data_IF_876889304195
#
_entry.id   IF_876889304195
#
_cell.length_a   1.000
_cell.length_b   1.000
_cell.length_c   1.000
_cell.angle_alpha   90.00
_cell.angle_beta   90.00
_cell.angle_gamma   90.00
#
_symmetry.space_group_name_H-M   'P 1'
#
loop_
_entity.id
_entity.type
_entity.pdbx_description
1 polymer ?
#
# COMPACT_ATOMS: atom_id res chain seq x y z
N UNK A 1 8.55 5.00 -18.08
CA UNK A 1 8.20 3.42 -18.78
C UNK A 1 8.48 3.36 -20.22
N UNK A 2 7.47 4.58 -21.20
CA UNK A 2 7.91 4.39 -22.95
C UNK A 2 9.24 4.29 -23.01
N UNK A 3 9.91 5.24 -22.50
CA UNK A 3 11.70 5.01 -22.69
C UNK A 3 12.24 3.64 -22.75
N UNK A 4 11.63 2.95 -21.79
CA UNK A 4 12.30 1.62 -21.07
C UNK A 4 11.78 0.33 -22.06
N UNK A 5 10.68 0.58 -22.49
CA UNK A 5 9.86 -0.51 -23.63
C UNK A 5 10.78 -0.06 -24.76
N UNK A 6 11.07 1.09 -25.49
CA UNK A 6 11.85 1.63 -26.36
C UNK A 6 13.12 0.50 -26.71
N UNK A 7 13.58 0.75 -25.22
CA UNK A 7 14.75 0.14 -25.14
C UNK A 7 15.39 -1.15 -25.07
N UNK A 8 14.21 -1.87 -25.15
CA UNK A 8 14.29 -3.71 -25.40
C UNK A 8 14.75 -4.03 -26.69
N UNK A 9 15.38 -4.70 -26.52
CA UNK A 9 16.19 -5.27 -28.05
C UNK A 9 15.86 -6.49 -28.43
N UNK A 10 16.65 -7.46 -27.08
CA UNK A 10 16.06 -8.81 -26.87
C UNK A 10 15.12 -8.68 -26.18
N UNK A 11 13.72 -9.52 -26.40
CA UNK A 11 12.89 -9.78 -25.50
C UNK A 11 13.14 -10.95 -24.39
N UNK A 12 13.95 -11.72 -25.11
CA UNK A 12 13.65 -13.64 -24.13
C UNK A 12 15.24 -13.37 -23.21
N UNK A 13 16.18 -12.26 -23.63
CA UNK A 13 17.26 -12.53 -22.63
C UNK A 13 16.80 -11.96 -21.73
N UNK A 14 15.86 -10.43 -21.57
CA UNK A 14 15.41 -9.58 -20.44
C UNK A 14 14.18 -10.05 -19.94
N UNK A 15 13.26 -11.34 -20.45
CA UNK A 15 12.54 -11.93 -19.90
C UNK A 15 12.75 -12.94 -18.88
N UNK A 16 14.05 -13.76 -19.30
CA UNK A 16 14.74 -14.65 -18.77
C UNK A 16 15.44 -13.76 -17.44
N UNK A 17 16.02 -12.59 -17.12
CA UNK A 17 16.72 -11.92 -16.40
C UNK A 17 16.09 -11.84 -14.88
N UNK A 18 17.05 -12.08 -13.90
CA UNK A 18 16.44 -11.74 -12.26
C UNK A 18 16.17 -10.13 -12.25
N UNK A 19 16.35 -9.46 -12.89
CA UNK A 19 15.70 -8.10 -12.79
C UNK A 19 15.90 -7.51 -14.06
N UNK A 20 14.85 -7.54 -14.83
CA UNK A 20 14.65 -6.93 -16.68
C UNK A 20 15.03 -5.30 -16.71
N UNK A 21 14.76 -4.46 -15.30
CA UNK A 21 15.21 -3.60 -15.79
C UNK A 21 16.34 -3.23 -15.53
N UNK A 22 16.84 -3.92 -14.97
CA UNK A 22 18.74 -3.79 -15.20
C UNK A 22 19.28 -4.16 -16.00
N UNK A 23 18.49 -4.87 -16.48
CA UNK A 23 19.36 -5.78 -17.98
C UNK A 23 19.13 -4.59 -19.04
N UNK A 24 18.09 -3.79 -19.20
CA UNK A 24 17.52 -2.86 -20.33
C UNK A 24 18.64 -1.73 -20.47
N UNK A 25 19.19 -1.30 -18.52
CA UNK A 25 19.62 -0.13 -18.68
C UNK A 25 21.15 -0.55 -19.16
N UNK A 26 21.66 -2.02 -18.96
CA UNK A 26 23.14 -2.07 -19.19
C UNK A 26 23.02 -2.31 -20.70
N UNK A 27 22.33 -2.90 -21.44
CA UNK A 27 22.13 -3.26 -23.27
C UNK A 27 21.69 -2.06 -23.88
N UNK A 28 21.17 -1.08 -23.23
CA UNK A 28 20.90 0.58 -23.92
C UNK A 28 21.62 1.48 -23.48
N UNK A 29 22.81 1.32 -22.33
CA UNK A 29 23.47 2.35 -21.89
C UNK A 29 25.29 2.01 -21.80
N UNK A 30 25.27 1.05 -21.73
CA UNK A 30 27.09 -0.20 -21.02
C UNK A 30 26.71 -0.14 -19.54
N UNK A 31 27.93 -0.71 -19.20
CA UNK A 31 28.17 -1.36 -17.91
C UNK A 31 28.32 -0.50 -16.98
N UNK A 32 28.95 0.77 -17.28
CA UNK A 32 29.34 1.90 -16.58
C UNK A 32 28.41 3.16 -16.39
N UNK A 33 27.92 3.69 -17.47
CA UNK A 33 26.48 4.41 -17.28
C UNK A 33 25.00 3.65 -16.17
N UNK A 34 25.06 2.04 -16.26
CA UNK A 34 24.22 1.46 -15.74
C UNK A 34 24.25 1.36 -14.37
N UNK A 35 25.07 0.91 -13.93
CA UNK A 35 25.96 1.48 -12.56
C UNK A 35 25.58 2.34 -11.34
N UNK A 36 26.22 3.43 -12.26
CA UNK A 36 25.59 4.89 -11.52
C UNK A 36 24.13 5.19 -11.32
N UNK A 37 23.87 5.03 -12.92
CA UNK A 37 22.36 5.19 -12.51
C UNK A 37 21.82 4.24 -12.05
N UNK A 38 22.14 2.71 -11.29
CA UNK A 38 21.34 2.02 -10.63
C UNK A 38 21.82 2.70 -9.07
N UNK A 39 22.96 3.15 -8.87
CA UNK A 39 23.46 3.97 -7.92
C UNK A 39 22.46 5.04 -6.63
N UNK A 40 22.21 5.39 -7.91
CA UNK A 40 20.96 6.77 -7.91
C UNK A 40 19.76 6.22 -7.54
N UNK A 41 19.31 5.00 -8.21
CA UNK A 41 18.06 4.20 -7.93
C UNK A 41 17.78 3.84 -6.33
N UNK A 42 19.17 3.52 -6.17
CA UNK A 42 19.22 2.79 -4.85
C UNK A 42 18.88 4.16 -3.82
N UNK A 43 19.59 4.76 -3.74
CA UNK A 43 19.29 6.42 -3.33
C UNK A 43 18.18 6.84 -3.38
N UNK A 44 17.36 6.73 -4.44
CA UNK A 44 15.75 7.05 -4.54
C UNK A 44 14.75 6.10 -3.71
N UNK A 45 15.38 4.60 -3.60
CA UNK A 45 14.76 3.72 -2.97
C UNK A 45 14.52 3.82 -1.53
N UNK A 46 15.78 4.26 -0.90
CA UNK A 46 16.09 4.71 0.49
C UNK A 46 14.84 5.89 0.70
N UNK A 47 14.76 7.12 -0.04
CA UNK A 47 13.98 8.41 0.41
C UNK A 47 12.59 7.44 0.29
N UNK A 48 12.26 7.03 -0.55
CA UNK A 48 10.96 6.32 -0.65
C UNK A 48 10.48 5.42 0.18
N UNK A 49 11.14 4.61 0.92
CA UNK A 49 11.37 3.89 1.93
C UNK A 49 10.87 4.79 3.36
N UNK A 50 12.32 5.57 3.40
CA UNK A 50 11.60 6.91 4.37
C UNK A 50 10.28 7.26 4.61
N UNK A 51 9.84 7.80 3.29
CA UNK A 51 8.38 8.53 3.34
C UNK A 51 7.26 7.53 3.64
N UNK A 52 7.27 6.49 2.75
CA UNK A 52 6.32 5.27 3.29
C UNK A 52 6.65 5.25 4.85
N UNK A 53 7.68 4.82 5.33
CA UNK A 53 7.70 4.72 6.94
C UNK A 53 6.80 6.06 7.84
N UNK A 54 7.35 7.12 7.09
CA UNK A 54 6.39 8.59 7.82
C UNK A 54 5.04 8.33 8.00
N UNK A 55 4.64 7.60 6.84
CA UNK A 55 3.06 7.83 6.56
C UNK A 55 2.30 6.69 7.03
N UNK A 56 3.27 5.68 7.20
CA UNK A 56 2.54 4.42 8.08
C UNK A 56 2.79 4.76 9.42
N UNK A 57 3.76 5.15 10.00
CA UNK A 57 3.54 6.08 11.26
C UNK A 57 2.22 6.95 11.67
N UNK A 58 2.34 7.74 10.66
CA UNK A 58 1.22 8.74 10.65
C UNK A 58 -0.40 8.32 11.10
N UNK A 59 -0.84 7.33 10.15
CA UNK A 59 -1.88 6.36 10.05
C UNK A 59 -2.00 5.45 11.30
N UNK A 60 -0.75 4.69 11.58
CA UNK A 60 -0.93 4.20 12.89
C UNK A 60 -1.28 4.86 14.12
N UNK A 61 -0.92 5.45 14.18
CA UNK A 61 -1.14 7.12 15.18
C UNK A 61 -2.80 7.41 15.26
N UNK A 62 -2.84 8.20 14.15
CA UNK A 62 -4.33 8.30 13.91
C UNK A 62 -5.22 7.19 14.09
N UNK A 63 -4.86 5.76 13.56
CA UNK A 63 -5.81 4.80 14.20
C UNK A 63 -5.92 4.30 15.53
N UNK A 64 -4.40 4.41 16.31
CA UNK A 64 -4.83 4.28 17.36
C UNK A 64 -5.43 5.32 18.64
N UNK A 65 -5.07 6.92 18.30
CA UNK A 65 -5.97 7.92 18.75
C UNK A 65 -7.47 7.48 18.65
N UNK A 66 -8.50 6.92 17.81
CA UNK A 66 -9.22 6.85 17.45
C UNK A 66 -9.41 5.34 18.42
N UNK A 67 -8.58 4.98 19.06
CA UNK A 67 -9.40 3.40 19.49
C UNK A 67 -9.65 1.92 18.56
N UNK A 68 -8.89 2.37 17.31
CA UNK A 68 -9.37 1.02 16.14
C UNK A 68 -8.53 0.25 16.96
N UNK A 69 -7.34 0.26 17.33
CA UNK A 69 -6.14 -1.04 16.67
C UNK A 69 -5.84 -1.36 18.67
N UNK A 70 -5.20 -2.60 18.82
CA UNK A 70 -4.93 -3.78 19.42
C UNK A 70 -4.05 -2.85 20.97
N UNK A 71 -3.88 -2.71 22.00
CA UNK A 71 -2.95 -1.98 22.61
C UNK A 71 -2.76 -0.14 22.09
N UNK A 72 -4.18 0.47 21.95
CA UNK A 72 -4.38 1.52 21.13
C UNK A 72 -3.74 2.61 22.23
N UNK A 73 -4.04 2.68 23.76
CA UNK A 73 -3.41 3.31 24.55
C UNK A 73 -2.10 3.24 24.82
N UNK A 74 -0.85 2.52 23.92
CA UNK A 74 0.66 2.97 24.20
C UNK A 74 1.17 3.08 22.77
N UNK A 75 0.10 2.84 22.05
CA UNK A 75 0.31 3.54 19.92
C UNK A 75 0.48 5.08 20.05
N UNK A 76 -0.81 5.29 20.50
CA UNK A 76 -0.62 6.99 20.19
C UNK A 76 -0.13 7.81 21.56
N UNK A 77 1.08 7.24 22.23
CA UNK A 77 2.37 8.33 23.05
C UNK A 77 2.77 8.73 22.11
N UNK A 78 3.09 10.02 22.42
CA UNK A 78 3.97 10.76 22.09
C UNK A 78 5.15 11.49 22.81
N UNK A 79 6.36 11.40 21.73
CA UNK A 79 7.36 11.50 22.75
C UNK A 79 7.96 12.48 22.66
N UNK A 80 8.05 13.54 24.30
CA UNK A 80 7.74 14.89 24.41
C UNK A 80 8.98 15.80 23.99
N UNK A 81 10.37 14.96 23.58
CA UNK A 81 11.27 15.27 22.74
C UNK A 81 11.41 15.47 21.78
N UNK A 82 10.68 14.62 21.04
CA UNK A 82 10.81 14.47 19.11
C UNK A 82 9.81 14.75 18.68
N UNK A 83 8.66 14.81 19.44
CA UNK A 83 7.03 15.18 19.54
C UNK A 83 6.71 14.27 17.82
N UNK A 84 7.48 12.84 18.04
CA UNK A 84 6.91 11.77 17.51
C UNK A 84 6.61 10.79 17.95
N UNK A 85 5.64 9.85 17.34
CA UNK A 85 4.84 8.70 18.08
C UNK A 85 5.88 7.36 17.79
N UNK A 86 7.21 7.62 18.42
CA UNK A 86 8.73 6.67 18.27
C UNK A 86 8.17 4.64 18.74
N UNK A 87 6.93 4.67 19.26
CA UNK A 87 6.56 3.45 19.38
C UNK A 87 5.71 2.84 18.08
N UNK A 88 5.00 3.78 17.85
CA UNK A 88 4.43 3.60 16.68
C UNK A 88 5.50 3.47 14.98
N UNK A 89 6.28 3.80 15.71
CA UNK A 89 7.47 3.58 14.29
C UNK A 89 8.30 2.42 14.36
N UNK A 90 8.49 1.93 15.96
CA UNK A 90 9.06 0.32 16.11
C UNK A 90 8.30 -0.45 15.66
N UNK A 91 6.54 -0.51 15.90
CA UNK A 91 6.01 -1.56 15.69
C UNK A 91 5.53 -1.47 14.31
N UNK A 92 5.91 -0.47 13.38
CA UNK A 92 5.93 -0.33 11.66
C UNK A 92 7.48 -1.05 11.06
N UNK A 93 8.26 -0.98 11.92
CA UNK A 93 9.75 -1.29 11.70
C UNK A 93 9.78 -3.12 12.29
N UNK A 94 9.34 -3.45 13.19
CA UNK A 94 8.87 -4.24 13.59
C UNK A 94 8.37 -5.33 12.89
N UNK A 95 7.03 -4.79 11.93
CA UNK A 95 5.76 -5.31 11.36
C UNK A 95 6.55 -5.65 10.13
N UNK A 96 7.19 -4.66 9.60
CA UNK A 96 7.95 -4.88 7.85
C UNK A 96 8.99 -5.64 8.37
N UNK A 97 9.63 -5.90 8.84
CA UNK A 97 10.88 -6.92 9.20
C UNK A 97 10.33 -8.11 9.23
N UNK A 98 9.13 -8.50 10.03
CA UNK A 98 8.45 -9.63 9.92
C UNK A 98 8.10 -10.45 8.69
N UNK A 99 7.52 -9.21 8.14
CA UNK A 99 6.52 -9.57 6.80
C UNK A 99 8.03 -9.60 5.66
N UNK A 100 9.07 -9.54 6.06
CA UNK A 100 10.14 -9.17 5.14
C UNK A 100 10.86 -10.74 5.30
N UNK A 101 11.23 -11.42 6.39
CA UNK A 101 12.20 -12.18 7.19
C UNK A 101 11.80 -13.68 6.33
N UNK A 102 10.43 -14.22 5.59
CA UNK A 102 10.01 -15.13 5.08
C UNK A 102 11.28 -15.38 3.64
N UNK A 103 11.02 -14.26 3.20
CA UNK A 103 11.97 -13.74 1.74
C UNK A 103 12.91 -14.04 1.65
N UNK A 104 13.90 -14.46 2.82
CA UNK A 104 15.34 -14.27 2.70
C UNK A 104 15.37 -15.92 2.14
N UNK A 105 14.46 -16.39 2.65
CA UNK A 105 14.50 -18.47 2.42
C UNK A 105 14.37 -19.05 1.18
N UNK A 106 13.52 -18.07 0.79
CA UNK A 106 12.57 -18.29 -0.70
C UNK A 106 12.14 -17.07 -1.67
N UNK A 107 12.16 -17.37 -2.76
CA UNK A 107 12.52 -16.45 -3.84
C UNK A 107 10.33 -16.69 -3.94
N UNK A 108 9.92 -17.70 -4.02
CA UNK A 108 8.32 -17.69 -3.74
C UNK A 108 7.80 -17.01 -2.99
N UNK A 109 8.32 -17.00 -1.59
CA UNK A 109 8.16 -16.02 -0.49
C UNK A 109 7.77 -14.51 -0.61
N UNK A 110 9.13 -14.19 -1.09
CA UNK A 110 9.47 -12.79 -1.93
C UNK A 110 8.51 -12.06 -2.82
N UNK A 111 8.39 -12.84 -3.92
CA UNK A 111 6.95 -12.71 -4.82
C UNK A 111 5.81 -12.49 -4.74
N UNK A 112 5.96 -13.65 -3.33
CA UNK A 112 3.82 -13.60 -3.12
C UNK A 112 3.99 -12.05 -2.13
N UNK A 113 5.02 -11.79 -1.30
CA UNK A 113 4.83 -10.89 -0.41
C UNK A 113 4.88 -9.31 -1.14
N UNK A 114 5.53 -9.26 -2.09
CA UNK A 114 5.25 -8.27 -3.80
C UNK A 114 3.99 -8.18 -3.95
N UNK A 115 3.05 -9.32 -4.68
CA UNK A 115 1.82 -9.29 -4.98
C UNK A 115 0.96 -8.84 -4.02
N UNK A 116 1.46 -9.69 -2.52
CA UNK A 116 0.19 -8.85 -1.46
C UNK A 116 -0.17 -7.43 -1.32
N UNK A 117 1.49 -7.09 -1.05
CA UNK A 117 1.27 -5.31 -1.27
C UNK A 117 1.04 -4.42 -2.14
N UNK A 118 0.94 -5.39 -3.45
CA UNK A 118 0.47 -4.51 -4.71
C UNK A 118 -0.70 -4.48 -4.72
N UNK A 119 -1.53 -5.50 -4.31
CA UNK A 119 -3.14 -6.05 -3.99
C UNK A 119 -3.79 -5.59 -2.95
N UNK A 120 -2.98 -5.48 -1.55
CA UNK A 120 -3.31 -4.63 -0.44
C UNK A 120 -3.45 -3.08 -0.82
N UNK A 121 -2.64 -2.55 -0.97
CA UNK A 121 -2.77 -1.18 -2.11
C UNK A 121 -3.96 -0.75 -2.58
N UNK A 122 -4.34 -1.62 -3.48
CA UNK A 122 -4.87 -1.28 -4.65
C UNK A 122 -6.51 -2.11 -4.00
N UNK A 123 -7.07 -2.72 -2.96
CA UNK A 123 -7.72 -2.89 -2.25
C UNK A 123 -8.25 -1.34 -1.33
N UNK A 124 -6.99 -0.71 -1.07
CA UNK A 124 -7.03 0.04 0.32
C UNK A 124 -7.53 1.26 -1.16
N UNK A 125 -7.45 1.51 -1.97
CA UNK A 125 -7.95 2.45 -3.09
C UNK A 125 -9.10 1.88 -3.57
N UNK A 126 -9.73 0.68 -3.56
CA UNK A 126 -11.01 0.58 -3.71
C UNK A 126 -12.28 1.10 -3.12
N UNK A 127 -12.08 0.92 -1.75
CA UNK A 127 -13.19 1.26 -0.76
C UNK A 127 -13.49 2.28 -0.63
N UNK A 128 -12.49 3.37 -0.48
CA UNK A 128 -13.08 4.70 -0.60
C UNK A 128 -13.68 5.05 -1.62
N UNK A 129 -12.91 4.44 -2.76
CA UNK A 129 -13.62 4.76 -4.23
C UNK A 129 -15.21 4.22 -4.44
N UNK A 130 -15.48 2.75 -3.77
CA UNK A 130 -16.64 2.36 -3.63
C UNK A 130 -17.29 3.10 -2.68
N UNK A 131 -17.48 3.01 -1.18
CA UNK A 131 -18.16 4.27 -0.74
C UNK A 131 -18.13 5.40 -1.04
N UNK A 132 -18.04 6.01 -1.86
CA UNK A 132 -18.48 7.29 -2.13
C UNK A 132 -19.00 6.79 -3.21
N UNK A 133 -19.02 5.87 -4.10
CA UNK A 133 -20.62 5.17 -5.21
C UNK A 133 -21.54 5.20 -4.34
N UNK A 134 -21.49 4.28 -3.20
CA UNK A 134 -22.69 4.02 -2.04
C UNK A 134 -23.24 5.22 -1.62
N UNK A 135 -22.89 6.05 -1.11
CA UNK A 135 -22.70 7.66 -0.90
C UNK A 135 -23.78 8.42 -1.88
N UNK A 136 -23.91 7.93 -3.30
CA UNK A 136 -24.48 8.64 -4.14
C UNK A 136 -24.66 9.99 -3.97
N UNK A 137 -26.02 11.04 -3.59
CA UNK A 137 -25.84 12.06 -3.58
C UNK A 137 -26.28 12.49 -2.41
N UNK A 138 -25.88 12.22 -1.17
CA UNK A 138 -25.64 12.40 -0.02
C UNK A 138 -24.13 13.00 -0.10
N UNK A 139 -23.14 12.69 -0.93
CA UNK A 139 -21.84 12.63 -1.13
C UNK A 139 -21.60 14.43 -1.04
N UNK A 140 -21.38 14.98 0.00
CA UNK A 140 -20.87 16.84 -0.39
C UNK A 140 -19.68 16.72 -1.13
N UNK A 141 -19.64 17.34 -2.41
CA UNK A 141 -18.57 17.54 -3.02
C UNK A 141 -18.10 18.65 -2.32
N UNK A 142 -16.46 18.26 -2.79
CA UNK A 142 -15.58 19.64 -2.56
C UNK A 142 -15.24 20.41 -3.44
N UNK A 143 -14.69 21.54 -3.55
CA UNK A 143 -13.83 22.51 -3.83
C UNK A 143 -13.79 22.23 -5.82
N UNK A 144 -13.43 20.46 -5.68
CA UNK A 144 -13.83 20.38 -6.95
C UNK A 144 -13.97 18.88 -7.04
N UNK A 145 -14.91 18.80 -8.41
CA UNK A 145 -15.53 17.53 -8.35
C UNK A 145 -15.69 17.51 -9.86
N UNK A 146 -15.81 16.18 -10.06
CA UNK A 146 -15.59 15.82 -11.45
C UNK A 146 -17.24 15.67 -11.74
N UNK A 147 -18.02 16.77 -11.23
CA UNK A 147 -19.96 16.19 -11.65
C UNK A 147 -20.14 14.94 -11.99
N UNK A 148 -21.02 14.71 -12.89
CA UNK A 148 -21.51 13.69 -13.68
C UNK A 148 -20.78 12.79 -14.00
N UNK A 149 -19.09 12.99 -14.37
CA UNK A 149 -18.11 12.04 -14.72
C UNK A 149 -17.61 11.13 -13.27
N UNK A 150 -18.01 11.70 -11.88
CA UNK A 150 -17.34 11.23 -10.83
C UNK A 150 -17.93 9.23 -10.99
N UNK A 151 -19.43 9.16 -11.38
CA UNK A 151 -20.04 7.71 -11.21
C UNK A 151 -19.58 6.69 -11.94
N UNK A 152 -19.05 7.10 -13.46
CA UNK A 152 -18.93 6.31 -14.62
C UNK A 152 -17.46 5.94 -13.99
N UNK A 153 -16.61 6.82 -14.11
CA UNK A 153 -15.47 6.64 -13.37
C UNK A 153 -14.85 5.99 -11.97
N UNK A 154 -15.93 6.28 -11.23
CA UNK A 154 -15.57 5.40 -10.10
C UNK A 154 -15.94 4.05 -10.37
N UNK A 155 -16.81 3.49 -11.26
CA UNK A 155 -17.13 2.41 -11.38
C UNK A 155 -16.16 1.54 -12.35
N UNK A 156 -15.52 2.54 -13.03
CA UNK A 156 -14.37 1.90 -13.90
C UNK A 156 -13.08 1.65 -13.13
N UNK A 157 -13.00 2.59 -12.53
CA UNK A 157 -11.79 2.08 -11.42
C UNK A 157 -12.12 1.38 -10.75
N UNK A 158 -13.14 1.11 -10.10
CA UNK A 158 -13.39 -0.38 -8.90
C UNK A 158 -13.45 -1.17 -9.49
N UNK A 159 -14.02 -1.60 -10.97
CA UNK A 159 -14.08 -3.15 -12.03
C UNK A 159 -12.64 -3.18 -12.22
N UNK A 160 -11.50 -1.98 -12.46
CA UNK A 160 -10.40 -2.25 -12.79
C UNK A 160 -9.32 -2.65 -11.94
N UNK A 161 -9.86 -2.06 -10.56
CA UNK A 161 -8.47 -2.72 -9.36
C UNK A 161 -9.27 -3.99 -8.91
N UNK A 162 -10.68 -4.67 -9.04
CA UNK A 162 -10.88 -5.75 -8.63
C UNK A 162 -9.91 -6.89 -9.84
N UNK A 163 -10.05 -6.86 -11.47
CA UNK A 163 -9.38 -7.24 -12.16
C UNK A 163 -8.63 -7.41 -12.13
N UNK A 164 -7.25 -5.85 -12.20
CA UNK A 164 -6.09 -6.26 -11.63
C UNK A 164 -5.59 -7.20 -10.48
N UNK A 165 -6.67 -6.80 -9.44
CA UNK A 165 -6.22 -7.87 -8.15
C UNK A 165 -6.32 -9.21 -8.64
N UNK A 166 -7.67 -9.98 -9.58
CA UNK A 166 -7.41 -11.28 -9.82
C UNK A 166 -6.03 -11.20 -10.20
N UNK A 167 -6.12 -10.62 -11.21
CA UNK A 167 -4.99 -11.01 -12.22
C UNK A 167 -3.25 -11.01 -11.36
N UNK A 168 -3.08 -10.28 -10.53
CA UNK A 168 -2.09 -10.19 -9.42
C UNK A 168 -2.15 -11.36 -8.78
N UNK A 169 -2.84 -12.28 -8.27
CA UNK A 169 -3.37 -13.63 -7.51
C UNK A 169 -3.11 -14.32 -8.63
N UNK A 170 -2.84 -14.39 -9.96
CA UNK A 170 -3.13 -15.90 -10.21
C UNK A 170 -1.61 -16.39 -10.31
N UNK A 171 -1.44 -17.78 -10.53
CA UNK A 171 0.12 -17.92 -10.50
C UNK A 171 0.60 -17.62 -11.95
N UNK A 172 1.81 -17.03 -11.90
CA UNK A 172 2.57 -16.29 -12.98
C UNK A 172 3.41 -17.25 -13.61
N UNK A 173 3.24 -18.86 -12.86
CA UNK A 173 4.06 -19.71 -14.24
C UNK A 173 3.57 -21.09 -13.92
N UNK A 174 3.96 -22.01 -14.83
CA UNK A 174 3.62 -23.10 -14.86
C UNK A 174 4.49 -24.31 -15.19
N UNK A 175 4.52 -25.58 -14.86
CA UNK A 175 3.64 -26.15 -14.23
C UNK A 175 3.46 -25.73 -12.68
N UNK A 176 2.55 -25.30 -12.26
CA UNK A 176 2.26 -24.93 -10.69
C UNK A 176 2.74 -26.75 -9.66
N UNK A 177 3.83 -25.98 -9.18
CA UNK A 177 4.15 -26.82 -7.69
C UNK A 177 4.00 -26.01 -6.22
N UNK A 178 4.49 -26.63 -5.46
CA UNK A 178 4.22 -25.77 -3.95
C UNK A 178 5.92 -24.63 -4.29
N UNK A 179 6.50 -24.38 -5.00
CA UNK A 179 7.56 -23.74 -5.15
C UNK A 179 7.01 -22.57 -6.23
N UNK A 180 5.88 -23.07 -7.25
CA UNK A 180 5.72 -22.08 -8.15
C UNK A 180 4.30 -21.17 -7.56
N UNK A 181 3.72 -21.95 -6.54
CA UNK A 181 2.54 -21.02 -6.06
C UNK A 181 2.33 -19.76 -5.75
N UNK A 182 1.89 -19.10 -6.10
CA UNK A 182 1.45 -17.64 -6.08
C UNK A 182 0.36 -17.66 -4.74
N UNK A 183 1.65 -17.48 -3.24
CA UNK A 183 0.96 -17.62 -1.52
C UNK A 183 -0.07 -16.37 -1.53
N UNK A 184 -0.40 -15.51 -2.54
CA UNK A 184 -0.25 -13.78 -2.12
C UNK A 184 -2.23 -14.07 -2.02
N UNK A 185 -3.05 -14.76 -2.47
CA UNK A 185 -4.58 -14.87 -1.89
C UNK A 185 -4.35 -15.38 -0.41
N UNK A 186 -3.62 -15.96 -0.07
CA UNK A 186 -4.37 -17.10 1.37
C UNK A 186 -3.14 -15.97 2.19
N UNK A 187 -2.29 -14.67 1.73
CA UNK A 187 -2.04 -14.02 3.17
C UNK A 187 -2.68 -13.09 2.85
N UNK A 188 -3.17 -12.44 1.68
CA UNK A 188 -4.63 -11.72 1.55
C UNK A 188 -5.44 -11.86 2.74
N UNK A 189 -5.92 -13.13 2.03
CA UNK A 189 -7.13 -13.74 3.48
C UNK A 189 -6.59 -13.40 4.82
N UNK A 190 -5.72 -14.08 5.01
CA UNK A 190 -5.66 -14.22 6.65
C UNK A 190 -5.34 -12.75 7.48
N UNK A 191 -5.20 -11.66 6.26
CA UNK A 191 -4.51 -10.48 6.77
C UNK A 191 -6.48 -10.26 6.92
N UNK A 192 -7.37 -9.97 6.19
CA UNK A 192 -8.54 -9.61 5.95
C UNK A 192 -9.38 -10.60 7.06
N UNK A 193 -9.13 -11.54 7.59
CA UNK A 193 -10.18 -12.50 8.73
C UNK A 193 -9.54 -12.04 10.25
N UNK A 194 -8.18 -12.15 9.98
CA UNK A 194 -7.69 -10.91 11.15
C UNK A 194 -8.23 -9.73 11.45
N UNK A 195 -8.15 -8.50 10.64
CA UNK A 195 -8.83 -7.16 11.35
C UNK A 195 -10.43 -7.47 10.82
N UNK A 196 -11.66 -8.86 10.33
CA UNK A 196 -12.67 -8.25 10.18
C UNK A 196 -12.96 -8.78 11.53
N UNK A 197 -12.29 -10.11 12.43
CA UNK A 197 -12.34 -10.30 13.64
C UNK A 197 -12.09 -9.28 14.43
N UNK A 198 -11.16 -8.53 14.04
CA UNK A 198 -10.57 -7.45 15.13
C UNK A 198 -11.34 -6.51 15.19
N UNK A 199 -12.63 -6.58 14.33
CA UNK A 199 -13.25 -5.39 14.00
C UNK A 199 -14.56 -5.71 14.82
N UNK A 200 -14.77 -6.95 14.49
CA UNK A 200 -16.01 -7.52 15.02
C UNK A 200 -16.06 -7.31 16.48
N UNK A 201 -14.79 -8.26 16.87
CA UNK A 201 -14.43 -8.28 18.39
C UNK A 201 -14.36 -7.07 19.78
N UNK A 202 -13.79 -6.70 18.94
CA UNK A 202 -13.28 -4.80 19.78
C UNK A 202 -13.66 -3.49 19.10
N UNK A 203 -13.46 -3.47 17.84
CA UNK A 203 -12.96 -2.18 17.07
C UNK A 203 -14.58 -1.67 16.88
N UNK A 204 -15.32 -2.31 16.78
CA UNK A 204 -16.56 -2.07 16.73
C UNK A 204 -17.52 -0.75 17.55
N UNK A 205 -16.73 -1.21 19.16
CA UNK A 205 -17.10 -0.95 20.29
C UNK A 205 -16.50 0.57 20.97
N UNK A 206 -15.17 0.62 20.27
CA UNK A 206 -13.86 1.56 20.76
C UNK A 206 -14.05 2.42 19.56
N UNK A 207 -14.27 2.40 18.45
CA UNK A 207 -14.01 2.79 17.22
C UNK A 207 -14.78 4.27 18.07
N UNK A 208 -14.55 5.35 18.20
CA UNK A 208 -15.01 6.61 17.64
C UNK A 208 -14.31 7.05 16.74
N UNK A 209 -15.12 7.42 15.66
CA UNK A 209 -15.19 8.41 14.73
C UNK A 209 -13.95 9.32 14.56
N UNK A 210 -13.38 10.18 13.65
CA UNK A 210 -12.11 10.55 13.65
C UNK A 210 -12.22 11.68 14.82
N UNK A 211 -11.93 11.35 15.86
CA UNK A 211 -11.79 13.22 16.78
C UNK A 211 -11.50 13.89 16.51
N UNK A 212 -12.13 15.04 16.20
CA UNK A 212 -11.73 16.62 15.76
C UNK A 212 -10.54 17.49 16.55
N UNK A 213 -9.80 17.60 16.68
CA UNK A 213 -8.86 18.61 16.95
C UNK A 213 -9.17 20.05 16.66
N UNK A 214 -10.07 20.47 16.98
CA UNK A 214 -11.00 21.72 17.25
C UNK A 214 -12.08 21.81 18.40
N UNK A 215 -12.14 23.10 18.98
CA UNK A 215 -13.12 23.36 20.08
C UNK A 215 -14.42 23.46 19.11
N UNK A 216 -15.54 22.19 19.41
CA UNK A 216 -16.78 22.48 18.05
C UNK A 216 -16.87 24.13 17.28
N UNK A 217 -17.15 24.83 18.08
CA UNK A 217 -16.44 26.19 17.56
C UNK A 217 -15.77 26.79 16.26
N UNK A 218 -14.13 26.14 16.50
CA UNK A 218 -13.39 26.53 15.61
C UNK A 218 -13.79 25.68 14.60
N UNK A 219 -14.44 23.84 14.58
CA UNK A 219 -14.84 22.87 13.08
C UNK A 219 -15.37 23.86 13.11
N UNK A 220 -16.98 24.18 13.44
CA UNK A 220 -18.02 25.23 12.69
C UNK A 220 -17.93 26.02 11.68
N UNK A 221 -16.92 26.95 12.70
CA UNK A 221 -15.65 28.46 11.80
C UNK A 221 -15.17 27.37 10.42
N UNK A 222 -14.43 26.56 10.28
CA UNK A 222 -14.13 26.06 9.21
C UNK A 222 -15.17 25.52 8.12
N UNK A 223 -16.04 25.09 8.30
CA UNK A 223 -17.08 24.52 7.69
C UNK A 223 -17.93 25.75 6.93
N UNK A 224 -17.70 26.88 7.59
CA UNK A 224 -18.29 28.66 6.91
C UNK A 224 -17.25 29.06 5.61
N UNK A 225 -16.55 28.47 5.56
CA UNK A 225 -15.51 29.28 4.37
C UNK A 225 -15.35 27.92 3.35
#
# INVERSE_FOLDING_TARGET
>A
MLALVYSIHDYDQVAGSSAPPVQILIDGLGMGTAKVLLLIVIGAMLFCGLANLTSNTRQIFAFSRDGAMPGSRWWHTVSPRTRTPVKAVWLAVGCSLALVLPGWWSHTAFTAIVSVNVVGLFLAYAVPIFLRLRLGDEFRAGPWNLGRWSRPVGILAVTWILLSSVLFMLPQASPITVDSFNYAPIALAVVLVVATVWWFATARRRFQGPVSYGRPDEVAAMDLV
#
